data_IF_924837436160
#
_entry.id   IF_924837436160
#
_cell.length_a   1.000
_cell.length_b   1.000
_cell.length_c   1.000
_cell.angle_alpha   90.00
_cell.angle_beta   90.00
_cell.angle_gamma   90.00
#
_symmetry.space_group_name_H-M   'P 1'
#
loop_
_entity.id
_entity.type
_entity.pdbx_description
1 polymer ?
#
# COMPACT_ATOMS: atom_id res chain seq x y z
N UNK A 1 -9.55 24.47 19.63
CA UNK A 1 -9.98 23.98 18.36
C UNK A 1 -9.60 22.31 18.51
N UNK A 2 -10.53 21.76 18.28
CA UNK A 2 -9.95 20.54 17.93
C UNK A 2 -9.89 19.61 17.01
N UNK A 3 -9.30 20.77 16.09
CA UNK A 3 -8.40 20.02 15.46
C UNK A 3 -7.91 18.77 15.78
N UNK A 4 -7.27 18.32 14.96
CA UNK A 4 -6.44 17.16 15.36
C UNK A 4 -7.53 16.13 16.13
N UNK A 5 -8.29 15.85 16.30
CA UNK A 5 -8.68 15.05 16.97
C UNK A 5 -10.06 14.60 15.63
N UNK A 6 -9.75 13.42 14.91
CA UNK A 6 -9.68 12.76 13.87
C UNK A 6 -10.24 13.39 12.28
N UNK A 7 -8.77 14.47 12.87
CA UNK A 7 -8.42 14.73 10.95
C UNK A 7 -7.09 13.99 10.75
N UNK A 8 -6.87 13.83 10.13
CA UNK A 8 -5.86 13.03 8.91
C UNK A 8 -5.03 13.57 8.95
N UNK A 9 -3.70 13.70 9.14
CA UNK A 9 -2.67 14.52 8.75
C UNK A 9 -1.47 13.71 7.88
N UNK A 10 -1.51 14.58 6.20
CA UNK A 10 -1.04 13.40 5.73
C UNK A 10 0.07 14.16 5.21
N UNK A 11 1.30 12.80 5.20
CA UNK A 11 2.63 13.14 5.15
C UNK A 11 3.04 12.77 4.35
N UNK A 12 2.40 12.10 3.43
CA UNK A 12 2.99 12.31 1.73
C UNK A 12 1.84 11.86 0.33
N UNK A 13 2.44 12.34 -0.34
CA UNK A 13 1.49 12.79 -1.58
C UNK A 13 2.23 12.53 -2.77
N UNK A 14 2.49 11.56 -3.20
CA UNK A 14 3.55 11.62 -4.88
C UNK A 14 2.84 10.90 -5.50
N UNK A 15 2.98 11.12 -6.95
CA UNK A 15 2.91 10.61 -8.58
C UNK A 15 4.25 9.77 -8.44
N UNK A 16 4.16 8.34 -8.43
CA UNK A 16 5.34 7.99 -9.03
C UNK A 16 5.10 7.30 -10.27
N UNK A 17 6.09 6.97 -11.14
CA UNK A 17 6.36 6.53 -12.46
C UNK A 17 5.67 4.52 -12.51
N UNK A 18 5.58 4.10 -13.62
CA UNK A 18 4.97 3.14 -13.54
C UNK A 18 5.83 2.15 -13.89
N UNK A 19 7.11 2.31 -12.78
CA UNK A 19 8.30 1.14 -12.78
C UNK A 19 8.57 0.82 -11.82
N UNK A 20 9.36 -0.97 -11.56
CA UNK A 20 9.89 -1.16 -10.35
C UNK A 20 10.71 -0.45 -9.59
N UNK A 21 11.59 0.66 -10.19
CA UNK A 21 12.18 1.65 -8.86
C UNK A 21 11.29 2.17 -8.55
N UNK A 22 10.11 2.49 -8.98
CA UNK A 22 9.30 3.11 -8.00
C UNK A 22 9.30 2.51 -6.74
N UNK A 23 8.93 0.82 -6.96
CA UNK A 23 8.74 0.40 -5.47
C UNK A 23 9.66 0.88 -4.34
N UNK A 24 10.89 0.65 -4.58
CA UNK A 24 12.41 1.24 -3.20
C UNK A 24 11.59 2.90 -3.14
N UNK A 25 11.29 3.93 -4.02
CA UNK A 25 11.41 4.91 -3.60
C UNK A 25 9.84 5.01 -2.83
N UNK A 26 9.07 4.64 -2.61
CA UNK A 26 7.52 4.28 -2.40
C UNK A 26 7.93 3.34 -0.59
N UNK A 27 8.73 2.69 -1.13
CA UNK A 27 9.46 2.26 0.29
C UNK A 27 9.80 2.97 1.02
N UNK A 28 10.12 3.66 0.42
CA UNK A 28 11.79 5.09 1.37
C UNK A 28 10.71 5.97 2.05
N UNK A 29 10.05 6.81 1.25
CA UNK A 29 8.94 7.65 1.54
C UNK A 29 7.44 6.97 2.52
N UNK A 30 7.49 5.85 2.78
CA UNK A 30 6.46 4.86 3.18
C UNK A 30 7.30 5.06 4.83
N UNK A 31 8.61 4.37 4.70
CA UNK A 31 9.44 4.02 5.99
C UNK A 31 10.21 5.78 6.60
N UNK A 32 9.89 6.58 5.68
CA UNK A 32 10.32 7.44 6.78
C UNK A 32 8.84 8.42 7.73
N UNK A 33 7.79 8.32 7.06
CA UNK A 33 6.58 9.01 7.78
C UNK A 33 6.29 7.78 9.15
N UNK A 34 6.86 6.20 8.37
CA UNK A 34 6.38 5.13 9.73
C UNK A 34 7.30 5.61 10.71
N UNK A 35 8.68 5.81 10.66
CA UNK A 35 9.61 5.80 11.84
C UNK A 35 9.23 7.12 12.40
N UNK A 36 8.65 8.32 11.88
CA UNK A 36 8.48 9.72 12.38
C UNK A 36 6.90 9.27 13.24
N UNK A 37 6.09 8.25 12.99
CA UNK A 37 5.20 7.74 13.36
C UNK A 37 5.74 7.17 14.90
N UNK A 38 6.48 6.75 14.92
CA UNK A 38 7.30 5.80 15.92
C UNK A 38 6.73 4.39 16.22
N UNK A 39 6.47 3.92 14.98
CA UNK A 39 6.53 2.24 14.52
C UNK A 39 8.38 1.80 15.28
N UNK A 40 7.84 0.31 15.64
CA UNK A 40 9.14 0.03 16.43
C UNK A 40 9.46 -0.95 14.89
N UNK A 41 10.76 -1.25 14.92
CA UNK A 41 11.53 -1.89 13.80
C UNK A 41 11.01 -3.30 13.26
N UNK A 42 10.43 -4.04 13.93
CA UNK A 42 9.92 -5.06 13.71
C UNK A 42 8.85 -4.76 12.57
N UNK A 43 7.69 -3.74 13.47
CA UNK A 43 6.65 -2.98 12.57
C UNK A 43 6.80 -1.97 11.21
N UNK A 44 7.75 -1.93 11.65
CA UNK A 44 8.68 -0.90 10.31
C UNK A 44 8.99 -2.76 8.99
N UNK A 45 9.30 -3.26 9.16
CA UNK A 45 9.54 -3.96 8.70
C UNK A 45 8.62 -4.64 7.76
N UNK A 46 7.48 -5.22 8.60
CA UNK A 46 5.86 -6.10 8.15
C UNK A 46 5.59 -4.10 6.80
N UNK A 47 5.52 -3.44 7.44
CA UNK A 47 4.46 -1.79 6.56
C UNK A 47 6.10 -2.17 5.46
N UNK A 48 7.04 -2.25 5.36
CA UNK A 48 7.64 -2.41 4.56
C UNK A 48 7.47 -3.44 3.27
N UNK A 49 7.14 -4.33 3.50
CA UNK A 49 6.81 -5.91 2.88
C UNK A 49 5.84 -5.37 2.13
N UNK A 50 4.42 -5.21 3.26
CA UNK A 50 3.29 -4.71 2.37
C UNK A 50 2.93 -3.85 1.58
N UNK A 51 3.81 -2.73 1.94
CA UNK A 51 3.98 -1.72 0.72
C UNK A 51 4.24 -2.04 -0.39
N UNK A 52 5.69 -2.73 -0.91
CA UNK A 52 6.53 -2.93 -1.37
C UNK A 52 5.37 -3.86 -2.27
N UNK A 53 4.74 -4.89 -1.48
CA UNK A 53 3.88 -5.54 -2.66
C UNK A 53 2.35 -5.01 -3.50
N UNK A 54 1.91 -4.21 -2.12
CA UNK A 54 0.64 -3.22 -2.89
C UNK A 54 1.48 -2.28 -4.28
N UNK A 55 2.72 -1.79 -4.19
CA UNK A 55 3.16 -0.90 -5.66
C UNK A 55 3.76 -1.67 -6.66
N UNK A 56 4.19 -2.91 -6.22
CA UNK A 56 4.46 -3.99 -7.24
C UNK A 56 3.30 -4.52 -8.18
N UNK A 57 2.34 -4.68 -7.41
CA UNK A 57 0.60 -4.94 -8.03
C UNK A 57 0.32 -3.38 -8.51
N UNK A 58 0.35 -2.60 -8.30
CA UNK A 58 0.35 -1.60 -9.10
C UNK A 58 0.77 -1.02 -10.56
N UNK A 59 1.94 -1.45 -10.01
CA UNK A 59 2.92 -1.36 -11.78
C UNK A 59 2.87 -2.02 -12.08
N UNK A 60 2.57 -3.47 -11.88
CA UNK A 60 2.23 -4.68 -13.03
C UNK A 60 0.94 -4.80 -13.39
N UNK A 61 0.59 -4.86 -12.50
CA UNK A 61 -0.98 -5.69 -13.12
C UNK A 61 -1.70 -4.29 -13.42
N UNK A 62 -1.63 -3.13 -12.49
CA UNK A 62 -2.74 -2.12 -13.05
C UNK A 62 -2.51 -1.31 -14.15
N UNK A 63 -1.09 -0.89 -14.33
CA UNK A 63 -0.77 0.25 -15.02
C UNK A 63 -0.12 -0.12 -16.27
N UNK A 64 0.45 -1.86 -15.28
CA UNK A 64 0.84 -2.38 -16.60
C UNK A 64 2.50 -2.09 -17.39
N UNK A 65 3.01 -1.35 -16.63
CA UNK A 65 4.34 -0.94 -16.89
C UNK A 65 4.24 0.42 -17.99
N UNK A 66 2.71 1.15 -17.71
CA UNK A 66 2.69 2.12 -19.29
C UNK A 66 3.45 3.05 -18.20
N UNK A 67 4.40 3.92 -19.19
CA UNK A 67 4.96 5.20 -19.10
C UNK A 67 3.92 6.69 -18.84
N UNK A 68 2.60 6.27 -19.63
CA UNK A 68 1.97 7.51 -19.42
C UNK A 68 0.74 7.50 -17.77
N UNK A 69 0.78 6.47 -17.29
CA UNK A 69 0.31 6.23 -15.77
C UNK A 69 1.05 6.15 -14.72
N UNK A 70 0.88 6.84 -14.12
CA UNK A 70 1.15 7.02 -12.70
C UNK A 70 0.70 6.18 -11.44
N UNK A 71 1.76 5.77 -10.55
CA UNK A 71 0.84 5.45 -9.00
C UNK A 71 0.70 6.57 -8.36
N UNK A 72 -0.17 6.65 -7.59
CA UNK A 72 -0.32 7.83 -6.44
C UNK A 72 -0.13 6.77 -5.14
N UNK A 73 0.51 7.36 -4.54
CA UNK A 73 1.43 7.33 -3.12
C UNK A 73 0.50 8.19 -2.39
N UNK A 74 -0.37 7.89 -1.19
CA UNK A 74 -0.77 8.87 -0.10
C UNK A 74 -0.34 8.21 0.94
N UNK A 75 0.45 8.75 2.26
CA UNK A 75 0.43 8.35 3.24
C UNK A 75 0.06 9.17 4.29
N UNK A 76 -0.99 9.26 5.16
CA UNK A 76 -1.79 9.85 6.12
C UNK A 76 -2.00 9.27 7.46
N UNK A 77 -1.98 9.62 8.55
CA UNK A 77 -2.14 9.42 9.93
C UNK A 77 -2.91 9.99 11.04
N UNK A 78 -3.85 9.40 11.72
CA UNK A 78 -4.74 9.68 12.72
C UNK A 78 -3.65 9.32 13.86
N UNK A 79 -4.55 9.90 15.24
CA UNK A 79 -3.97 9.52 16.74
C UNK A 79 -3.52 7.65 16.39
N UNK A 80 -4.46 7.20 16.00
CA UNK A 80 -4.47 5.62 16.41
C UNK A 80 -4.35 4.96 14.89
N UNK A 81 -4.16 5.15 14.10
CA UNK A 81 -4.02 4.49 12.83
C UNK A 81 -3.10 5.55 11.58
N UNK A 82 -2.34 4.59 11.01
CA UNK A 82 -1.34 4.93 9.66
C UNK A 82 -1.82 4.57 8.68
N UNK A 83 -2.43 4.69 7.59
CA UNK A 83 -2.99 4.88 6.19
C UNK A 83 -2.25 4.82 5.35
N UNK A 84 -1.72 4.04 4.49
CA UNK A 84 -1.09 3.98 3.23
C UNK A 84 -1.97 3.45 1.98
N UNK A 85 -2.31 4.37 1.11
CA UNK A 85 -3.33 4.78 0.02
C UNK A 85 -1.87 4.41 -1.72
N UNK A 86 -2.46 3.45 -2.16
CA UNK A 86 -1.84 3.07 -3.60
C UNK A 86 -2.77 3.04 -4.68
N UNK A 87 -3.01 3.71 -5.47
CA UNK A 87 -3.60 4.12 -6.58
C UNK A 87 -3.10 3.81 -7.74
N UNK A 88 -3.84 2.65 -8.92
CA UNK A 88 -3.06 3.44 -10.48
C UNK A 88 -4.07 3.77 -10.81
N UNK A 89 -3.65 3.61 -12.35
CA UNK A 89 -4.86 4.42 -13.40
C UNK A 89 -5.08 3.27 -14.56
N UNK A 90 -4.80 2.10 -14.23
CA UNK A 90 -5.32 1.33 -15.72
C UNK A 90 -6.61 0.78 -15.56
N UNK A 91 -6.73 -0.34 -16.05
CA UNK A 91 -8.43 -0.27 -16.42
C UNK A 91 -8.87 -1.40 -15.56
N UNK A 92 -7.95 -1.38 -14.19
CA UNK A 92 -7.98 -1.46 -13.06
C UNK A 92 -7.83 -3.27 -13.29
N UNK A 93 -8.15 -3.94 -12.14
CA UNK A 93 -7.67 -5.03 -11.89
C UNK A 93 -8.68 -5.63 -10.41
N UNK A 94 -9.06 -6.49 -10.24
CA UNK A 94 -9.49 -7.52 -8.88
C UNK A 94 -8.44 -8.28 -8.22
N UNK A 95 -8.62 -7.89 -6.98
CA UNK A 95 -7.53 -8.52 -6.33
C UNK A 95 -8.16 -10.35 -6.45
N UNK A 96 -9.44 -10.00 -6.39
CA UNK A 96 -10.24 -11.47 -6.14
C UNK A 96 -10.05 -12.07 -7.11
N UNK A 97 -9.61 -11.81 -8.42
CA UNK A 97 -9.71 -12.37 -9.88
C UNK A 97 -8.00 -12.59 -9.83
N UNK A 98 -7.09 -12.66 -8.77
CA UNK A 98 -5.67 -12.58 -8.94
C UNK A 98 -5.51 -14.64 -8.63
N UNK A 99 -5.07 -15.34 -8.70
CA UNK A 99 -4.60 -16.57 -8.28
C UNK A 99 -4.89 -16.65 -6.60
N UNK A 100 -5.68 -17.96 -6.79
CA UNK A 100 -5.65 -18.14 -5.18
C UNK A 100 -4.00 -18.45 -4.56
N UNK A 101 -3.60 -17.41 -3.52
CA UNK A 101 -2.00 -17.71 -2.95
C UNK A 101 -2.08 -19.34 -2.39
N UNK A 102 -3.24 -19.59 -1.68
CA UNK A 102 -3.45 -21.42 -0.86
C UNK A 102 -3.33 -22.27 -1.97
N UNK A 103 -3.50 -22.19 -3.65
CA UNK A 103 -3.65 -23.09 -4.47
C UNK A 103 -2.13 -23.42 -4.61
N UNK A 104 -2.00 -24.98 -4.85
CA UNK A 104 -0.99 -25.28 -4.75
C UNK A 104 -0.25 -24.48 -6.01
N UNK A 105 -0.37 -24.58 -7.45
CA UNK A 105 0.18 -24.20 -8.07
C UNK A 105 0.66 -22.34 -8.18
N UNK A 106 -0.25 -21.80 -7.04
CA UNK A 106 0.17 -20.75 -6.51
C UNK A 106 1.63 -20.08 -6.09
N UNK A 107 1.55 -21.29 -5.27
CA UNK A 107 2.71 -21.11 -3.87
C UNK A 107 3.88 -21.12 -4.76
N UNK A 108 4.23 -20.86 -6.40
CA UNK A 108 5.23 -20.76 -7.07
C UNK A 108 5.37 -19.57 -7.32
N UNK A 109 4.00 -18.58 -7.11
CA UNK A 109 3.79 -17.13 -7.99
C UNK A 109 4.13 -16.07 -6.81
N UNK A 110 5.01 -15.31 -7.03
CA UNK A 110 4.94 -14.02 -5.72
C UNK A 110 4.05 -13.61 -5.97
N UNK A 111 2.99 -12.55 -6.85
CA UNK A 111 1.61 -11.74 -6.44
C UNK A 111 0.76 -12.80 -5.57
N UNK A 112 0.68 -13.98 -6.06
CA UNK A 112 -0.38 -14.21 -4.49
C UNK A 112 0.19 -14.48 -3.89
N UNK A 113 1.55 -14.73 -3.03
CA UNK A 113 2.15 -14.45 -2.00
C UNK A 113 2.29 -13.30 -1.46
N UNK A 114 2.24 -12.37 -2.01
CA UNK A 114 1.85 -10.89 -2.18
C UNK A 114 0.88 -10.41 -1.52
N UNK A 115 -0.35 -11.08 -1.71
CA UNK A 115 -1.76 -10.94 -1.09
C UNK A 115 -1.78 -11.17 0.35
N UNK A 116 -1.17 -12.66 0.44
CA UNK A 116 -0.86 -13.36 1.96
C UNK A 116 -0.06 -12.31 2.71
N UNK A 117 0.73 -11.84 1.87
CA UNK A 117 1.83 -10.87 3.29
C UNK A 117 1.06 -9.53 3.61
N UNK A 118 0.27 -9.47 2.31
CA UNK A 118 -0.51 -7.49 2.57
C UNK A 118 -1.14 -8.18 4.44
N UNK A 119 -2.60 -9.14 3.87
CA UNK A 119 -3.14 -9.57 5.07
C UNK A 119 -2.42 -9.54 6.02
N UNK A 120 -1.33 -10.36 6.21
CA UNK A 120 -0.64 -10.77 7.05
C UNK A 120 -0.28 -10.01 7.83
N UNK A 121 0.48 -8.70 7.58
CA UNK A 121 1.01 -7.60 8.03
C UNK A 121 0.44 -6.74 8.23
N UNK A 122 -0.70 -6.17 7.77
CA UNK A 122 -1.78 -5.05 7.79
C UNK A 122 -2.54 -5.60 8.42
N UNK A 123 -3.01 -4.31 9.26
CA UNK A 123 -4.25 -4.45 10.49
C UNK A 123 -5.51 -4.36 9.80
N UNK A 124 -5.23 -3.58 8.38
CA UNK A 124 -6.61 -3.27 7.50
C UNK A 124 -6.18 -3.45 6.18
N UNK A 125 -6.85 -3.55 5.05
CA UNK A 125 -6.69 -3.52 3.61
C UNK A 125 -8.15 -3.66 3.26
N UNK A 126 -8.39 -2.32 2.14
CA UNK A 126 -9.33 -2.57 1.21
C UNK A 126 -9.00 -2.20 -0.11
N UNK A 127 -9.70 -2.13 -0.66
CA UNK A 127 -9.72 -2.46 -2.49
C UNK A 127 -10.73 -1.83 -3.06
N UNK A 128 -10.04 -0.43 -3.54
CA UNK A 128 -11.67 0.19 -4.30
C UNK A 128 -11.43 0.60 -5.85
N UNK A 129 -12.88 0.43 -6.82
CA UNK A 129 -12.18 0.91 -8.30
C UNK A 129 -12.54 2.45 -8.50
N UNK A 130 -11.50 2.86 -9.01
CA UNK A 130 -11.53 4.19 -9.39
C UNK A 130 -12.60 4.32 -10.44
N UNK A 131 -13.35 5.29 -10.68
CA UNK A 131 -13.98 6.16 -11.59
C UNK A 131 -13.50 7.08 -12.29
N UNK A 132 -12.85 6.96 -13.87
CA UNK A 132 -13.31 5.99 -14.76
C UNK A 132 -12.36 4.88 -15.28
N UNK A 133 -11.03 4.90 -14.55
CA UNK A 133 -10.22 3.81 -14.36
C UNK A 133 -9.44 3.85 -13.29
N UNK A 134 -8.82 2.65 -12.99
CA UNK A 134 -7.77 2.64 -11.83
C UNK A 134 -8.50 1.54 -10.49
N UNK A 135 -7.18 1.57 -9.51
CA UNK A 135 -7.48 0.93 -8.80
C UNK A 135 -7.00 1.69 -7.03
N UNK A 136 -7.41 1.79 -6.40
CA UNK A 136 -6.89 2.05 -5.25
C UNK A 136 -6.62 1.01 -3.82
N UNK A 137 -5.67 0.98 -3.33
CA UNK A 137 -5.54 0.44 -2.47
C UNK A 137 -5.20 0.88 -1.08
N UNK A 138 -5.97 0.55 0.24
CA UNK A 138 -5.55 1.06 1.68
C UNK A 138 -5.30 0.35 2.24
N UNK A 139 -4.05 0.69 3.05
CA UNK A 139 -3.58 -0.51 3.77
C UNK A 139 -3.35 0.37 5.34
N UNK A 140 -4.00 -0.37 6.40
CA UNK A 140 -3.80 0.58 7.73
C UNK A 140 -3.36 -0.36 8.42
N UNK A 141 -2.30 0.43 9.44
CA UNK A 141 -1.49 0.00 10.51
C UNK A 141 -2.13 0.86 11.87
N UNK A 142 -2.48 -0.12 13.16
CA UNK A 142 -2.79 0.71 14.42
C UNK A 142 -1.92 1.16 14.81
N UNK A 143 -1.91 2.38 15.70
CA UNK A 143 -0.59 2.84 16.19
C UNK A 143 -1.07 2.06 17.72
N UNK A 144 0.12 1.65 18.59
CA UNK A 144 0.02 0.85 19.68
C UNK A 144 0.60 1.94 20.64
N UNK A 145 -0.30 2.53 21.23
CA UNK A 145 0.68 3.38 22.59
C UNK A 145 1.33 2.87 23.61
N UNK A 146 2.43 3.80 23.77
CA UNK A 146 2.99 2.29 24.59
C UNK A 146 2.34 3.16 26.11
N UNK A 147 1.84 2.69 26.71
CA UNK A 147 1.03 2.92 27.90
C UNK A 147 2.23 2.87 29.03
#
# INVERSE_FOLDING_TARGET
MEKGLGQELKKVDALLESNLQSVDEAERLVLEAAKAAGFPEDELHKISMAVRETVVNAVVHGNRYSSHKKVHLEVSRLADRFTVTVGDQGNGFDLSSLPDPLAEENLLHQSGRGILLIRAFMDEYCVRRLSPAGTEVKLVKYLTHAS
#
